data_IF_263298188243
#
_entry.id   IF_263298188243
#
_cell.length_a   1.000
_cell.length_b   1.000
_cell.length_c   1.000
_cell.angle_alpha   90.00
_cell.angle_beta   90.00
_cell.angle_gamma   90.00
#
_symmetry.space_group_name_H-M   'P 1'
#
loop_
_entity.id
_entity.type
_entity.pdbx_description
1 polymer ?
#
# COMPACT_ATOMS: atom_id res chain seq x y z
N UNK A 1 28.80 15.27 -7.75
CA UNK A 1 30.16 14.69 -6.92
C UNK A 1 30.70 15.84 -6.00
N UNK A 2 31.25 16.84 -6.01
CA UNK A 2 31.53 18.03 -5.97
C UNK A 2 30.66 18.44 -4.45
N UNK A 3 29.92 18.09 -4.49
CA UNK A 3 28.64 19.01 -3.29
C UNK A 3 28.90 17.42 -2.12
N UNK A 4 28.77 16.28 -2.58
CA UNK A 4 29.22 15.26 -2.13
C UNK A 4 30.33 14.73 -0.80
N UNK A 5 31.67 15.59 -1.53
CA UNK A 5 32.96 15.43 -1.16
C UNK A 5 33.15 17.07 -0.02
N UNK A 6 32.44 17.85 -0.50
CA UNK A 6 32.37 19.10 0.39
C UNK A 6 32.01 18.97 1.53
N UNK A 7 30.68 17.86 1.89
CA UNK A 7 29.94 17.56 2.85
C UNK A 7 30.49 16.25 3.87
N UNK A 8 31.14 15.34 3.57
CA UNK A 8 32.46 14.49 3.61
C UNK A 8 33.36 15.24 4.57
N UNK A 9 33.66 16.63 3.64
CA UNK A 9 35.08 17.54 4.54
C UNK A 9 34.61 17.75 5.65
N UNK A 10 33.41 17.32 6.20
CA UNK A 10 32.72 18.32 7.39
C UNK A 10 32.32 17.17 8.35
N UNK A 11 33.17 16.08 8.54
CA UNK A 11 33.10 15.12 9.62
C UNK A 11 33.86 13.40 9.19
N UNK A 12 34.31 12.81 10.32
CA UNK A 12 35.04 11.74 10.06
C UNK A 12 34.14 10.67 9.55
N UNK A 13 32.57 10.63 9.91
CA UNK A 13 31.90 9.40 10.12
C UNK A 13 30.51 10.26 9.93
N UNK A 14 29.84 8.78 8.70
CA UNK A 14 28.45 9.30 8.47
C UNK A 14 27.63 8.85 9.00
N UNK A 15 26.14 8.55 9.56
CA UNK A 15 25.48 8.09 9.89
C UNK A 15 24.19 8.56 9.19
N UNK A 16 23.57 7.45 8.62
CA UNK A 16 22.09 7.32 7.70
C UNK A 16 21.35 6.88 8.75
N UNK A 17 20.16 7.88 8.84
CA UNK A 17 18.74 7.32 9.58
C UNK A 17 17.84 7.79 9.28
N UNK A 18 17.93 8.35 8.09
CA UNK A 18 17.20 9.30 7.30
C UNK A 18 15.79 7.63 5.94
N UNK A 19 15.39 6.76 6.73
CA UNK A 19 14.86 5.64 5.76
C UNK A 19 14.17 6.33 4.12
N UNK A 20 13.11 7.62 4.52
CA UNK A 20 12.69 7.94 3.58
C UNK A 20 13.25 8.40 2.45
N UNK A 21 14.17 8.79 2.73
CA UNK A 21 15.25 9.33 1.61
C UNK A 21 15.98 8.27 1.06
N UNK A 22 16.29 6.72 1.74
CA UNK A 22 16.91 5.70 1.38
C UNK A 22 16.79 5.63 -0.33
N UNK A 23 15.75 5.45 -1.13
CA UNK A 23 15.67 5.14 -2.19
C UNK A 23 16.52 5.81 -3.50
N UNK A 24 16.32 7.13 -2.75
CA UNK A 24 17.22 8.02 -3.45
C UNK A 24 18.68 8.05 -3.10
N UNK A 25 19.80 8.09 -4.71
CA UNK A 25 20.85 8.02 -4.64
C UNK A 25 21.11 9.61 -4.58
N UNK A 26 21.13 10.49 -3.54
CA UNK A 26 21.53 11.97 -3.71
C UNK A 26 22.83 12.02 -3.00
N UNK A 27 23.52 13.80 -3.03
CA UNK A 27 24.56 13.62 -2.38
C UNK A 27 24.43 13.43 -0.80
N UNK A 28 24.00 13.65 0.04
CA UNK A 28 23.51 13.38 1.32
C UNK A 28 23.17 12.12 1.34
N UNK A 29 22.65 11.57 0.85
CA UNK A 29 22.49 9.79 1.22
C UNK A 29 22.95 8.37 0.65
N UNK A 30 23.81 8.91 -0.41
CA UNK A 30 24.34 7.86 -0.93
C UNK A 30 25.33 8.38 -1.86
N UNK A 31 25.77 9.64 -1.56
CA UNK A 31 27.28 10.31 -2.87
C UNK A 31 28.05 10.53 -1.67
N UNK A 32 28.34 10.59 -0.59
CA UNK A 32 28.69 10.94 0.66
C UNK A 32 29.60 9.80 1.47
N UNK A 33 28.65 8.69 1.20
CA UNK A 33 29.54 7.21 1.89
C UNK A 33 30.92 7.43 1.02
N UNK A 34 30.85 7.92 -0.66
CA UNK A 34 32.24 7.53 -1.42
C UNK A 34 33.58 8.26 -0.71
N UNK A 35 33.57 9.08 -0.23
CA UNK A 35 33.91 9.86 0.36
C UNK A 35 34.42 10.30 1.91
N UNK A 36 33.82 9.70 2.60
CA UNK A 36 34.24 9.43 3.92
C UNK A 36 34.59 8.59 4.37
N UNK A 37 35.50 7.99 5.57
CA UNK A 37 36.10 6.96 5.84
C UNK A 37 35.07 5.88 6.57
N UNK A 38 34.42 6.15 7.18
CA UNK A 38 33.16 4.65 7.74
C UNK A 38 31.79 5.59 7.39
N UNK A 39 30.85 4.76 7.56
CA UNK A 39 29.49 4.97 7.23
C UNK A 39 28.46 3.91 7.81
N UNK A 40 27.56 4.24 8.60
CA UNK A 40 27.25 3.51 9.18
C UNK A 40 25.49 3.57 9.46
N UNK A 41 24.42 2.84 9.02
CA UNK A 41 23.32 2.71 9.64
C UNK A 41 22.78 3.53 10.78
N UNK A 42 21.84 4.15 11.05
CA UNK A 42 21.36 5.20 12.29
C UNK A 42 20.00 3.91 12.91
N UNK A 43 19.25 3.82 13.86
CA UNK A 43 18.61 2.99 14.75
C UNK A 43 17.17 3.43 14.18
N UNK A 44 16.78 4.18 13.80
CA UNK A 44 15.24 4.40 12.99
C UNK A 44 15.46 3.92 11.46
N UNK A 45 16.88 4.13 10.59
CA UNK A 45 16.83 3.53 9.60
C UNK A 45 16.63 1.71 9.68
N UNK A 46 17.16 1.08 11.08
CA UNK A 46 17.68 -0.27 11.47
C UNK A 46 16.68 -0.69 12.00
N UNK A 47 15.92 0.23 12.67
CA UNK A 47 14.25 -0.54 13.34
C UNK A 47 13.31 -0.79 11.82
N UNK A 48 13.25 0.62 11.15
CA UNK A 48 12.09 0.34 9.76
C UNK A 48 12.74 -1.22 9.39
N UNK A 49 14.07 -1.05 8.33
CA UNK A 49 14.32 -1.72 7.71
C UNK A 49 14.26 -3.32 8.22
N UNK A 50 14.58 -3.69 9.41
CA UNK A 50 13.82 -4.92 10.62
C UNK A 50 12.53 -5.34 10.58
N UNK A 51 11.92 -4.04 10.12
CA UNK A 51 10.03 -4.54 10.39
C UNK A 51 9.31 -4.98 9.33
N UNK A 52 10.17 -3.75 8.18
CA UNK A 52 9.84 -4.37 6.82
C UNK A 52 10.46 -5.49 6.12
N UNK A 53 11.50 -5.78 6.50
CA UNK A 53 12.50 -7.17 5.84
C UNK A 53 11.96 -8.37 7.06
N UNK A 54 11.70 -8.09 8.19
CA UNK A 54 11.31 -9.56 8.65
C UNK A 54 9.92 -10.05 8.71
N UNK A 55 9.13 -8.86 8.63
CA UNK A 55 7.34 -8.52 8.42
C UNK A 55 7.11 -9.64 6.68
N UNK A 56 8.34 -8.58 6.06
CA UNK A 56 7.93 -9.14 4.51
C UNK A 56 8.78 -10.34 3.90
N UNK A 57 10.00 -10.81 4.30
CA UNK A 57 10.79 -11.72 3.87
C UNK A 57 10.37 -13.43 4.39
N UNK A 58 9.63 -13.68 5.35
CA UNK A 58 9.51 -15.09 5.40
C UNK A 58 7.94 -14.30 6.79
N UNK A 59 6.48 -13.56 6.44
CA UNK A 59 6.02 -13.31 7.08
C UNK A 59 5.05 -14.58 7.61
N UNK A 60 4.48 -14.91 9.13
CA UNK A 60 4.07 -15.56 9.53
C UNK A 60 2.48 -15.74 8.56
N UNK A 61 2.24 -17.03 8.06
CA UNK A 61 0.80 -17.05 7.62
C UNK A 61 -0.82 -17.45 8.28
N UNK A 62 -1.35 -17.35 7.96
CA UNK A 62 -1.97 -16.73 6.65
C UNK A 62 -1.49 -15.30 6.40
N UNK A 63 -0.66 -14.50 5.19
CA UNK A 63 -0.20 -13.49 5.03
C UNK A 63 -1.41 -12.90 3.94
N UNK A 64 -1.97 -12.22 4.75
CA UNK A 64 -2.84 -11.04 4.30
C UNK A 64 -2.63 -9.82 3.22
N UNK A 65 -2.74 -9.48 2.15
CA UNK A 65 -1.83 -8.21 1.76
C UNK A 65 -3.04 -6.83 1.53
N UNK A 66 -3.28 -5.84 1.77
CA UNK A 66 -4.22 -4.67 1.54
C UNK A 66 -3.56 -3.45 0.35
N UNK A 67 -4.19 -3.24 -0.68
CA UNK A 67 -4.15 -2.29 -2.07
C UNK A 67 -4.61 -1.45 -2.13
N UNK A 68 -4.57 -0.42 -2.00
CA UNK A 68 -5.15 0.65 -1.99
C UNK A 68 -4.88 1.80 -2.95
N UNK A 69 -5.66 2.88 -4.01
CA UNK A 69 -4.57 3.99 -4.82
C UNK A 69 -5.47 4.00 -5.57
N UNK A 70 -5.29 5.29 -6.39
CA UNK A 70 -5.97 5.88 -7.42
C UNK A 70 -5.40 4.78 -8.82
N UNK A 71 -4.31 4.39 -8.91
CA UNK A 71 -3.96 4.11 -9.88
C UNK A 71 -2.87 2.80 -9.97
N UNK A 72 -3.24 1.34 -10.78
CA UNK A 72 -2.87 0.12 -11.03
C UNK A 72 -1.29 0.17 -11.46
N UNK A 73 -1.16 1.29 -12.39
CA UNK A 73 0.31 1.57 -13.05
C UNK A 73 1.49 1.91 -11.53
N UNK A 74 0.87 2.48 -10.78
CA UNK A 74 1.97 2.80 -9.41
C UNK A 74 2.19 1.44 -8.53
N UNK A 75 1.23 0.11 -8.62
CA UNK A 75 1.36 -0.73 -7.87
C UNK A 75 1.91 -1.95 -8.57
N UNK A 76 2.12 -1.89 -9.92
CA UNK A 76 2.34 -3.22 -10.64
C UNK A 76 3.73 -3.93 -9.88
N UNK A 77 4.60 -3.25 -9.59
CA UNK A 77 5.75 -3.96 -9.36
C UNK A 77 5.42 -4.73 -7.61
N UNK A 78 4.65 -3.70 -6.74
CA UNK A 78 4.43 -4.23 -5.25
C UNK A 78 3.86 -5.20 -5.50
N UNK A 79 2.45 -5.34 -6.02
CA UNK A 79 1.61 -6.54 -6.67
C UNK A 79 2.37 -7.52 -6.78
N UNK A 80 3.42 -7.78 -8.30
CA UNK A 80 3.77 -8.59 -8.19
C UNK A 80 5.06 -9.37 -7.54
N UNK A 81 5.31 -8.59 -6.63
CA UNK A 81 6.51 -9.02 -5.55
C UNK A 81 5.85 -9.91 -4.13
N UNK A 82 4.55 -8.94 -3.76
CA UNK A 82 3.72 -8.94 -2.66
C UNK A 82 3.12 -10.79 -3.07
N UNK A 83 2.54 -11.03 -4.40
CA UNK A 83 1.82 -12.11 -5.00
C UNK A 83 2.83 -13.56 -4.75
N UNK A 84 4.11 -13.35 -4.99
CA UNK A 84 4.47 -14.06 -4.52
C UNK A 84 4.99 -14.96 -3.29
N UNK A 85 4.64 -14.06 -2.20
CA UNK A 85 4.29 -14.76 -0.64
C UNK A 85 2.97 -14.47 0.06
N UNK A 86 2.10 -13.70 -0.18
CA UNK A 86 1.02 -13.35 0.21
C UNK A 86 -0.36 -14.28 -0.43
N UNK A 87 -0.80 -14.86 0.78
CA UNK A 87 -2.00 -16.13 0.84
C UNK A 87 -3.49 -15.33 -0.13
N UNK A 88 -3.58 -13.86 0.49
CA UNK A 88 -4.88 -13.58 -0.01
C UNK A 88 -4.54 -11.65 -0.01
N UNK A 89 -4.87 -10.87 -1.14
CA UNK A 89 -4.55 -9.89 -1.61
C UNK A 89 -5.91 -9.01 -1.96
N UNK A 90 -6.43 -8.34 -1.06
CA UNK A 90 -7.31 -6.96 -1.04
C UNK A 90 -7.16 -5.91 -2.02
N UNK A 91 -8.20 -5.86 -2.70
CA UNK A 91 -7.67 -4.64 -3.88
C UNK A 91 -8.86 -3.20 -3.23
N UNK A 92 -8.28 -1.83 -3.17
CA UNK A 92 -9.45 -1.31 -2.66
C UNK A 92 -9.15 0.09 -3.72
N UNK A 93 -9.96 1.41 -3.67
CA UNK A 93 -9.80 2.41 -4.01
C UNK A 93 -10.19 2.49 -5.60
N UNK A 94 -9.53 3.60 -6.59
CA UNK A 94 -10.03 3.61 -7.38
C UNK A 94 -9.24 3.06 -8.43
N UNK A 95 -7.73 2.39 -8.15
CA UNK A 95 -7.05 0.90 -8.76
C UNK A 95 -8.11 -0.16 -8.66
N UNK A 96 -9.42 -0.26 -8.00
CA UNK A 96 -10.17 -1.49 -8.10
C UNK A 96 -10.81 -1.47 -8.89
N UNK A 97 -11.57 -0.40 -9.55
CA UNK A 97 -12.51 -0.07 -11.20
C UNK A 97 -11.81 -0.75 -12.20
N UNK A 98 -10.60 -0.63 -12.26
CA UNK A 98 -9.72 -1.20 -13.59
C UNK A 98 -9.99 -2.66 -13.26
N UNK A 99 -10.16 -3.45 -12.46
CA UNK A 99 -9.89 -4.71 -12.54
C UNK A 99 -11.27 -4.94 -12.71
N UNK A 100 -12.57 -3.78 -11.77
CA UNK A 100 -13.55 -4.34 -12.18
C UNK A 100 -14.26 -4.88 -13.85
N UNK A 101 -13.18 -3.25 -14.18
CA UNK A 101 -13.52 -3.21 -16.07
C UNK A 101 -13.05 -4.67 -16.55
N UNK A 102 -12.01 -4.94 -16.45
CA UNK A 102 -11.36 -6.30 -16.78
C UNK A 102 -12.13 -6.97 -16.85
N UNK A 103 -12.61 -7.47 -15.68
CA UNK A 103 -13.82 -8.62 -15.55
C UNK A 103 -14.98 -8.04 -15.89
N UNK A 104 -15.30 -6.99 -17.00
CA UNK A 104 -16.63 -6.73 -17.92
C UNK A 104 -17.70 -5.93 -16.78
N UNK A 105 -17.12 -5.83 -15.58
CA UNK A 105 -18.35 -5.10 -14.46
C UNK A 105 -18.28 -3.63 -15.42
N UNK A 106 -19.64 -3.05 -15.34
CA UNK A 106 -19.81 -1.61 -15.88
C UNK A 106 -19.47 -0.71 -14.72
N UNK A 107 -18.71 0.59 -14.93
CA UNK A 107 -18.06 0.95 -13.88
C UNK A 107 -18.57 2.77 -13.65
N UNK A 108 -19.65 2.95 -14.52
CA UNK A 108 -20.32 4.42 -14.38
C UNK A 108 -18.87 5.28 -15.25
N UNK A 109 -19.16 6.58 -13.82
CA UNK A 109 -18.03 7.82 -14.54
C UNK A 109 -16.72 7.14 -13.31
N UNK A 110 -16.25 6.40 -12.81
CA UNK A 110 -15.86 6.18 -11.86
C UNK A 110 -14.01 6.02 -12.20
N UNK A 111 -13.17 6.74 -12.10
CA UNK A 111 -11.75 6.90 -12.38
C UNK A 111 -10.99 5.35 -12.85
N UNK A 112 -10.70 5.04 -13.82
CA UNK A 112 -9.68 4.03 -14.27
C UNK A 112 -9.07 3.92 -15.46
N UNK A 113 -7.90 3.12 -15.10
CA UNK A 113 -6.93 3.07 -16.07
C UNK A 113 -7.06 2.31 -17.76
N UNK A 114 -7.86 2.71 -18.25
CA UNK A 114 -8.29 1.92 -19.30
C UNK A 114 -7.57 1.21 -20.40
N UNK A 115 -6.24 1.75 -20.60
CA UNK A 115 -5.01 1.34 -20.85
C UNK A 115 -4.27 0.43 -20.27
N UNK A 116 -4.70 0.58 -18.99
CA UNK A 116 -4.20 -0.88 -17.95
C UNK A 116 -5.36 -2.46 -18.22
N UNK A 117 -6.30 -1.91 -18.25
CA UNK A 117 -7.01 -3.19 -18.39
C UNK A 117 -7.02 -4.55 -18.90
N UNK A 118 -5.87 -4.93 -19.84
CA UNK A 118 -5.05 -6.05 -20.29
C UNK A 118 -4.17 -6.58 -19.01
N UNK A 119 -3.54 -5.54 -18.03
CA UNK A 119 -2.29 -5.70 -17.16
C UNK A 119 -3.13 -5.68 -16.23
N UNK A 120 -4.49 -5.76 -16.01
CA UNK A 120 -5.18 -6.02 -14.91
C UNK A 120 -6.01 -7.56 -14.64
N UNK A 121 -6.09 -7.98 -16.06
CA UNK A 121 -6.39 -9.24 -16.22
C UNK A 121 -5.42 -9.74 -16.33
N UNK A 122 -4.10 -9.65 -16.61
CA UNK A 122 -2.95 -10.73 -16.62
C UNK A 122 -2.60 -11.08 -15.30
N UNK A 123 -2.80 -9.68 -14.03
CA UNK A 123 -2.36 -10.00 -12.53
C UNK A 123 -3.44 -10.73 -11.87
N UNK A 124 -4.46 -10.81 -12.11
CA UNK A 124 -5.82 -11.71 -12.05
C UNK A 124 -5.33 -13.08 -12.05
N UNK A 125 -4.85 -13.38 -13.82
CA UNK A 125 -4.34 -14.96 -14.22
C UNK A 125 -3.53 -14.78 -13.38
N UNK A 126 -2.18 -14.24 -12.94
CA UNK A 126 -1.06 -14.54 -12.69
C UNK A 126 -1.53 -14.96 -10.73
N UNK A 127 -2.25 -14.22 -10.17
CA UNK A 127 -2.54 -14.65 -9.00
C UNK A 127 -3.42 -15.91 -8.80
N UNK A 128 -4.55 -16.43 -9.47
CA UNK A 128 -4.65 -18.03 -9.56
C UNK A 128 -3.82 -18.78 -9.98
N UNK A 129 -2.62 -18.28 -10.93
CA UNK A 129 -1.46 -19.66 -11.43
C UNK A 129 -0.88 -19.62 -10.07
N UNK A 130 -1.06 -18.60 -9.00
CA UNK A 130 -0.08 -18.70 -7.83
C UNK A 130 -0.62 -18.79 -6.59
N UNK A 131 -1.66 -19.47 -6.48
CA UNK A 131 -2.87 -19.91 -5.62
C UNK A 131 -3.19 -18.89 -4.63
N UNK A 132 -3.05 -17.94 -5.10
CA UNK A 132 -3.03 -16.22 -4.29
C UNK A 132 -4.85 -15.69 -4.24
N UNK A 133 -5.31 -15.95 -2.91
CA UNK A 133 -6.65 -15.45 -3.51
C UNK A 133 -6.69 -13.68 -3.19
N UNK A 134 -7.27 -13.75 -4.96
CA UNK A 134 -7.06 -12.37 -4.97
C UNK A 134 -8.89 -11.82 -5.33
N UNK A 135 -8.73 -10.36 -3.63
CA UNK A 135 -10.11 -10.21 -3.54
C UNK A 135 -10.14 -8.64 -4.54
N UNK A 136 -11.19 -8.19 -5.55
CA UNK A 136 -11.86 -7.21 -5.83
C UNK A 136 -13.14 -6.95 -5.07
N UNK A 137 -13.58 -5.55 -4.57
CA UNK A 137 -14.85 -4.84 -4.43
C UNK A 137 -15.91 -6.11 -4.72
N UNK A 138 -17.01 -6.03 -4.09
CA UNK A 138 -18.13 -7.13 -4.80
C UNK A 138 -19.68 -6.50 -4.68
N UNK A 139 -19.02 -5.27 -4.09
CA UNK A 139 -20.42 -3.98 -3.89
C UNK A 139 -19.38 -2.53 -3.47
N UNK A 140 -19.97 -1.46 -4.00
CA UNK A 140 -19.40 -0.55 -3.59
C UNK A 140 -20.23 1.05 -2.93
N UNK A 141 -19.58 1.68 -2.30
CA UNK A 141 -20.19 2.96 -2.18
C UNK A 141 -20.15 3.66 -3.41
N UNK A 142 -21.66 4.13 -4.04
CA UNK A 142 -21.15 5.00 -5.73
C UNK A 142 -21.88 6.60 -5.18
N UNK A 143 -21.28 7.60 -5.55
CA UNK A 143 -21.89 9.20 -5.02
C UNK A 143 -22.20 9.16 -6.74
N UNK A 144 -22.92 10.39 -7.60
CA UNK A 144 -22.72 11.64 -8.51
C UNK A 144 -21.48 12.42 -8.57
N UNK A 145 -21.20 12.78 -7.11
CA UNK A 145 -19.77 13.79 -7.11
C UNK A 145 -19.14 13.26 -6.21
N UNK A 146 -17.69 13.61 -5.62
CA UNK A 146 -16.78 13.38 -5.00
C UNK A 146 -16.92 14.58 -4.67
N UNK A 147 -17.71 15.06 -3.56
CA UNK A 147 -17.26 16.27 -2.53
C UNK A 147 -18.91 16.22 -1.40
N UNK A 148 -18.03 17.19 0.37
CA UNK A 148 -19.10 16.93 0.97
C UNK A 148 -20.42 16.61 0.33
N UNK A 149 -21.38 16.52 0.95
CA UNK A 149 -23.22 16.45 0.72
C UNK A 149 -23.26 15.86 -0.60
N UNK A 150 -22.96 15.24 -1.37
CA UNK A 150 -23.07 14.69 -2.44
C UNK A 150 -24.21 13.17 -2.18
N UNK A 151 -25.19 13.12 -3.54
CA UNK A 151 -26.01 11.96 -3.09
C UNK A 151 -25.01 10.22 -3.15
N UNK A 152 -25.31 9.94 -2.15
CA UNK A 152 -24.49 8.47 -2.14
C UNK A 152 -25.38 7.44 -1.74
N UNK A 153 -25.11 6.11 -2.15
CA UNK A 153 -25.67 4.89 -1.79
C UNK A 153 -24.56 3.77 -2.50
N UNK A 154 -24.76 2.38 -1.51
CA UNK A 154 -24.31 1.08 -1.69
C UNK A 154 -25.31 0.57 -3.12
N UNK A 155 -24.27 0.03 -3.57
CA UNK A 155 -24.63 -0.41 -4.98
C UNK A 155 -25.16 -1.94 -4.45
N UNK A 156 -26.04 -2.82 -5.36
CA UNK A 156 -26.12 -3.81 -5.12
C UNK A 156 -24.93 -5.20 -5.30
N UNK A 157 -25.01 -6.53 -5.30
CA UNK A 157 -23.44 -6.97 -5.56
C UNK A 157 -23.24 -6.70 -6.78
N UNK A 158 -22.03 -6.61 -7.56
CA UNK A 158 -21.27 -6.11 -8.87
C UNK A 158 -21.39 -7.64 -9.66
N UNK A 159 -21.53 -7.23 -11.02
CA UNK A 159 -21.71 -8.42 -12.08
C UNK A 159 -21.39 -7.65 -13.29
N UNK A 160 -21.14 -8.16 -14.25
CA UNK A 160 -21.44 -7.62 -15.67
C UNK A 160 -22.71 -7.16 -15.90
N UNK A 161 -23.66 -7.55 -15.66
CA UNK A 161 -25.03 -7.08 -15.80
C UNK A 161 -25.55 -5.82 -14.71
N UNK A 162 -24.73 -6.01 -13.52
CA UNK A 162 -25.44 -5.22 -12.56
C UNK A 162 -23.99 -4.34 -11.83
N UNK A 163 -23.02 -3.09 -12.47
CA UNK A 163 -22.15 -2.59 -12.19
C UNK A 163 -22.62 -0.89 -11.47
N UNK A 164 -21.36 -0.46 -11.63
CA UNK A 164 -21.77 1.32 -10.97
C UNK A 164 -23.10 1.94 -12.11
N UNK A 165 -24.12 2.80 -11.38
CA UNK A 165 -24.51 3.38 -12.41
C UNK A 165 -24.19 4.41 -13.18
N UNK A 166 -24.62 4.54 -14.45
CA UNK A 166 -24.11 5.62 -15.14
C UNK A 166 -24.24 7.31 -14.41
N UNK A 167 -23.11 8.06 -14.87
CA UNK A 167 -22.74 9.23 -14.10
C UNK A 167 -22.27 9.33 -12.49
N UNK A 168 -21.95 7.87 -12.18
CA UNK A 168 -21.86 7.68 -10.99
C UNK A 168 -20.66 6.94 -10.59
N UNK A 169 -19.78 7.20 -9.50
CA UNK A 169 -18.56 6.83 -9.46
C UNK A 169 -18.60 6.33 -8.18
N UNK A 170 -17.81 4.71 -8.30
CA UNK A 170 -17.36 4.60 -6.59
C UNK A 170 -16.31 5.22 -5.83
N UNK A 171 -16.81 5.96 -4.88
CA UNK A 171 -15.95 6.71 -3.88
C UNK A 171 -15.41 5.66 -2.41
N UNK A 172 -15.91 4.25 -2.22
CA UNK A 172 -15.92 3.69 -1.19
C UNK A 172 -15.69 2.04 -1.39
N UNK A 173 -15.59 1.55 -0.97
CA UNK A 173 -15.40 0.21 -0.71
C UNK A 173 -17.44 -0.53 0.05
N UNK A 174 -18.41 -0.93 -0.72
CA UNK A 174 -19.49 -1.26 0.10
C UNK A 174 -19.53 -1.59 0.71
N UNK A 175 -20.66 -2.24 1.96
CA UNK A 175 -20.73 -3.20 3.48
C UNK A 175 -20.50 -4.30 3.06
N UNK A 176 -20.81 -4.74 1.92
CA UNK A 176 -20.79 -6.58 2.09
C UNK A 176 -18.87 -6.48 1.87
N UNK A 177 -18.51 -6.15 0.62
CA UNK A 177 -16.77 -5.88 0.72
C UNK A 177 -15.97 -5.99 1.98
N UNK A 178 -16.57 -4.68 2.86
CA UNK A 178 -16.71 -4.51 4.46
C UNK A 178 -16.48 -5.74 5.01
N UNK A 179 -17.53 -6.29 4.78
CA UNK A 179 -17.15 -7.73 5.73
C UNK A 179 -16.78 -8.59 4.92
N UNK A 180 -16.56 -9.18 4.01
CA UNK A 180 -15.89 -10.15 3.34
C UNK A 180 -13.97 -9.50 3.49
N UNK A 181 -13.45 -8.32 3.57
CA UNK A 181 -12.32 -8.13 3.94
C UNK A 181 -11.91 -7.99 5.42
N UNK A 182 -13.12 -7.63 5.88
CA UNK A 182 -12.78 -7.85 7.70
C UNK A 182 -12.67 -9.58 7.80
N UNK A 183 -13.03 -10.92 7.25
CA UNK A 183 -13.09 -11.86 7.60
C UNK A 183 -11.78 -12.37 7.28
N UNK A 184 -11.22 -12.02 6.37
CA UNK A 184 -9.98 -12.29 5.64
C UNK A 184 -8.59 -11.50 6.51
N UNK A 185 -8.88 -10.48 6.83
CA UNK A 185 -7.96 -9.62 8.59
C UNK A 185 -7.93 -10.52 9.18
N UNK A 186 -9.04 -10.89 9.62
CA UNK A 186 -9.32 -11.68 11.01
C UNK A 186 -8.37 -13.65 10.95
N UNK A 187 -8.22 -13.48 9.98
CA UNK A 187 -7.66 -15.00 9.66
C UNK A 187 -6.07 -14.63 9.24
N UNK A 188 -5.67 -13.47 8.90
CA UNK A 188 -4.31 -13.21 8.97
C UNK A 188 -3.51 -13.07 9.90
N UNK A 189 -2.79 -13.98 10.10
CA UNK A 189 -1.46 -14.04 10.57
C UNK A 189 -0.40 -12.77 11.16
N UNK A 190 -0.38 -11.78 9.73
CA UNK A 190 0.45 -11.10 9.27
C UNK A 190 -0.56 -10.05 8.50
N UNK A 191 -0.45 -8.86 8.52
CA UNK A 191 -1.27 -8.11 7.63
C UNK A 191 -0.22 -7.24 6.92
N UNK A 192 -0.72 -6.60 6.23
CA UNK A 192 0.43 -5.30 5.37
C UNK A 192 -0.63 -4.67 4.81
N UNK A 193 -0.96 -3.10 5.33
CA UNK A 193 -1.75 -2.32 4.34
C UNK A 193 -0.85 -1.29 3.73
N UNK A 194 -1.47 -0.69 2.48
CA UNK A 194 -0.64 0.29 1.73
C UNK A 194 -1.64 0.63 0.63
N UNK A 195 -2.48 1.95 1.20
CA UNK A 195 -2.98 2.95 -0.05
C UNK A 195 -4.63 2.24 0.82
N UNK A 196 -5.44 3.14 0.63
CA UNK A 196 -6.82 3.49 1.46
C UNK A 196 -8.16 3.13 0.54
N UNK A 197 -8.76 2.84 1.03
CA UNK A 197 -10.21 1.84 0.17
C UNK A 197 -11.06 3.01 -0.58
N UNK A 198 -11.21 4.00 -0.20
CA UNK A 198 -12.22 5.14 -0.67
C UNK A 198 -11.55 6.39 -0.66
N UNK A 199 -12.09 7.59 -0.77
CA UNK A 199 -11.88 9.05 -0.53
C UNK A 199 -12.18 9.33 0.75
N UNK A 200 -11.13 8.68 1.57
CA UNK A 200 -11.06 9.42 3.03
C UNK A 200 -10.94 10.58 3.59
N UNK A 201 -10.63 11.18 2.45
CA UNK A 201 -10.87 12.95 3.14
C UNK A 201 -11.84 13.56 3.33
N UNK A 202 -12.89 12.74 2.64
CA UNK A 202 -14.31 13.15 3.05
C UNK A 202 -14.85 11.97 3.58
N UNK A 203 -15.44 12.65 4.74
CA UNK A 203 -15.58 11.90 6.20
C UNK A 203 -16.78 11.08 5.64
N UNK A 204 -17.23 11.09 4.90
CA UNK A 204 -18.83 10.43 4.24
C UNK A 204 -18.31 9.18 2.99
N UNK A 205 -16.91 9.13 2.71
CA UNK A 205 -16.37 8.02 1.81
C UNK A 205 -15.32 7.74 2.51
N UNK A 206 -15.11 7.46 3.64
CA UNK A 206 -14.15 6.94 4.10
C UNK A 206 -14.16 5.58 5.14
N UNK A 207 -15.74 5.60 5.30
CA UNK A 207 -15.82 4.27 5.67
C UNK A 207 -15.19 2.74 5.80
N UNK A 208 -14.94 2.45 4.46
CA UNK A 208 -14.87 1.55 4.28
C UNK A 208 -12.95 1.47 4.74
N UNK A 209 -12.77 2.50 4.32
CA UNK A 209 -11.06 2.85 4.84
C UNK A 209 -10.80 2.53 6.38
N UNK A 210 -11.89 2.98 6.83
CA UNK A 210 -11.76 3.48 8.64
C UNK A 210 -11.82 1.83 9.21
N UNK A 211 -13.27 1.09 8.43
CA UNK A 211 -13.95 -0.68 8.98
C UNK A 211 -11.83 -1.26 8.44
N UNK A 212 -11.62 -0.96 7.71
CA UNK A 212 -10.35 -1.98 7.04
C UNK A 212 -9.15 -1.33 8.61
N UNK A 213 -8.78 -0.25 9.05
CA UNK A 213 -8.37 0.44 9.47
C UNK A 213 -8.39 -0.61 11.47
N UNK A 214 -9.72 -0.45 11.44
CA UNK A 214 -10.29 -1.44 13.20
C UNK A 214 -10.38 -2.80 12.79
N UNK A 215 -10.39 -3.37 11.55
CA UNK A 215 -10.24 -4.86 11.74
C UNK A 215 -8.91 -5.10 11.82
N UNK A 216 -7.93 -4.32 11.51
CA UNK A 216 -6.37 -4.66 11.74
C UNK A 216 -6.12 -4.76 12.97
N UNK A 217 -6.47 -3.59 13.37
CA UNK A 217 -6.40 -2.90 14.75
C UNK A 217 -7.23 -4.50 16.00
N UNK A 218 -7.89 -5.23 15.35
CA UNK A 218 -8.79 -6.12 16.64
C UNK A 218 -7.97 -7.32 15.59
N UNK A 219 -7.31 -7.75 14.80
CA UNK A 219 -6.98 -9.20 14.57
C UNK A 219 -6.27 -9.75 15.41
N UNK A 220 -5.64 -9.08 16.47
CA UNK A 220 -4.16 -10.04 16.88
C UNK A 220 -3.42 -10.13 15.89
N UNK A 221 -3.40 -9.76 14.29
CA UNK A 221 -1.98 -10.38 13.48
C UNK A 221 -0.47 -8.78 13.92
N UNK A 222 0.48 -9.49 13.35
CA UNK A 222 1.09 -8.30 12.98
C UNK A 222 0.64 -7.45 11.64
N UNK A 223 0.71 -6.13 12.24
CA UNK A 223 -0.08 -5.23 11.33
C UNK A 223 1.30 -4.20 10.99
N UNK A 224 1.45 -4.31 9.77
CA UNK A 224 2.61 -3.14 9.18
C UNK A 224 1.77 -2.46 8.46
N UNK A 225 1.72 -0.92 8.65
CA UNK A 225 1.03 -0.09 7.92
C UNK A 225 2.37 1.07 6.67
N UNK A 226 1.93 0.48 5.16
CA UNK A 226 2.65 1.09 4.49
C UNK A 226 2.00 2.51 3.77
N UNK A 227 2.99 3.47 3.38
CA UNK A 227 2.19 4.87 2.39
C UNK A 227 1.38 5.76 3.45
N UNK A 228 1.66 6.68 3.00
CA UNK A 228 1.25 8.10 3.86
C UNK A 228 0.02 8.49 3.76
N UNK A 229 -0.74 7.71 2.88
CA UNK A 229 -2.90 7.57 3.06
C UNK A 229 -3.01 6.85 3.98
N UNK A 230 -2.33 5.86 4.17
CA UNK A 230 -2.55 4.51 5.30
C UNK A 230 -2.61 4.92 6.49
N UNK A 231 -1.28 5.37 6.88
CA UNK A 231 -0.50 5.99 7.81
C UNK A 231 -1.81 7.04 8.27
N UNK A 232 -2.10 7.74 7.70
CA UNK A 232 -2.88 9.26 7.62
C UNK A 232 -4.16 8.51 8.14
N UNK A 233 -5.03 7.50 7.35
CA UNK A 233 -5.87 6.93 7.84
C UNK A 233 -6.02 6.49 9.49
N UNK A 234 -5.16 6.03 9.54
CA UNK A 234 -4.99 5.20 10.72
C UNK A 234 -5.09 5.92 12.15
N UNK A 235 -3.89 6.76 11.75
CA UNK A 235 -4.20 8.34 12.71
C UNK A 235 -5.42 8.92 13.08
N UNK A 236 -6.09 9.36 12.05
CA UNK A 236 -7.11 9.79 11.95
C UNK A 236 -8.43 9.13 12.62
N UNK A 237 -7.94 7.74 12.77
CA UNK A 237 -9.01 6.69 13.53
C UNK A 237 -8.70 6.30 14.91
N UNK A 238 -7.64 7.19 15.52
CA UNK A 238 -7.08 6.94 16.53
C UNK A 238 -6.62 5.70 16.96
N UNK A 239 -5.88 4.58 16.30
CA UNK A 239 -5.63 3.55 16.07
C UNK A 239 -4.22 3.12 15.84
N UNK A 240 -3.17 4.00 15.61
CA UNK A 240 -1.81 3.65 15.38
C UNK A 240 -1.01 3.75 16.96
N UNK A 241 -1.56 3.56 18.14
CA UNK A 241 -1.07 2.34 18.83
C UNK A 241 -1.46 1.07 19.13
N UNK A 242 -2.59 1.09 18.11
CA UNK A 242 -2.63 -0.16 18.22
C UNK A 242 -2.36 -1.48 16.81
N UNK A 243 -1.27 -0.83 16.27
CA UNK A 243 -0.11 -1.18 14.77
C UNK A 243 0.48 -1.93 15.45
N UNK A 244 0.93 -3.08 14.92
CA UNK A 244 2.65 -3.42 15.61
C UNK A 244 3.35 -2.27 14.79
N UNK A 245 3.53 -2.16 13.44
CA UNK A 245 4.40 -0.87 12.81
C UNK A 245 3.70 -0.31 11.87
N UNK A 246 3.99 1.05 12.32
CA UNK A 246 3.45 1.74 11.01
C UNK A 246 5.10 2.23 10.06
N UNK A 247 5.27 2.24 9.27
CA UNK A 247 6.53 3.06 8.66
C UNK A 247 5.96 4.23 8.05
N UNK A 248 6.72 5.56 8.22
CA UNK A 248 6.90 6.61 7.56
C UNK A 248 8.19 6.92 6.75
N UNK A 249 8.00 5.54 5.73
CA UNK A 249 9.11 6.03 4.47
C UNK A 249 8.79 6.25 3.28
N UNK A 250 7.61 6.10 3.57
CA UNK A 250 6.46 6.51 2.18
C UNK A 250 7.10 5.19 0.78
N UNK A 251 7.63 6.39 0.03
CA UNK A 251 8.49 5.67 -1.77
C UNK A 251 9.74 4.38 -1.09
N UNK A 252 10.07 5.13 -0.29
CA UNK A 252 11.04 4.00 0.30
C UNK A 252 10.73 2.79 0.74
N UNK A 253 9.62 2.55 1.07
CA UNK A 253 8.84 1.34 1.97
C UNK A 253 8.40 0.74 0.50
N UNK A 254 7.67 1.58 -0.58
CA UNK A 254 7.11 0.83 -1.43
C UNK A 254 8.18 0.35 -2.42
N UNK A 255 9.26 0.63 -2.54
CA UNK A 255 10.42 0.12 -3.32
C UNK A 255 10.97 -0.96 -2.57
N UNK A 256 11.23 -1.22 -1.52
CA UNK A 256 11.49 -2.41 -0.34
C UNK A 256 10.45 -3.59 -0.90
N UNK A 257 9.51 -2.81 -0.87
CA UNK A 257 8.20 -4.08 -0.79
C UNK A 257 8.34 -4.78 -2.56
N UNK A 258 8.72 -3.41 -3.32
CA UNK A 258 9.37 -4.61 -4.77
C UNK A 258 10.55 -5.21 -4.65
N UNK A 259 10.63 -5.37 -3.71
CA UNK A 259 12.51 -6.13 -3.86
C UNK A 259 13.79 -5.47 -4.33
N UNK A 260 13.09 -3.74 -4.67
CA UNK A 260 14.50 -3.27 -4.88
C UNK A 260 15.06 -2.97 -3.72
N UNK A 261 17.43 -2.41 -3.96
CA UNK A 261 17.75 -2.25 -3.37
C UNK A 261 17.67 -1.31 -3.10
N UNK A 262 17.70 -0.68 -1.75
CA UNK A 262 17.91 1.14 -1.40
C UNK A 262 18.80 1.57 -1.80
N UNK A 263 19.12 2.67 -2.43
CA UNK A 263 20.66 3.29 -2.56
C UNK A 263 21.58 3.57 -1.32
N UNK A 264 20.55 4.67 -0.45
CA UNK A 264 20.83 4.87 0.60
C UNK A 264 21.47 3.99 1.38
N UNK A 265 20.73 2.53 1.59
CA UNK A 265 21.36 1.68 2.44
C UNK A 265 22.51 0.87 1.55
N UNK A 266 22.73 0.54 0.29
CA UNK A 266 23.57 -0.09 -0.15
C UNK A 266 25.06 0.67 -0.09
N UNK A 267 24.67 2.04 0.07
CA UNK A 267 26.17 2.52 0.19
C UNK A 267 26.49 2.79 1.11
N UNK A 268 26.11 2.43 2.27
CA UNK A 268 26.80 2.09 3.71
C UNK A 268 27.69 1.12 3.95
N UNK A 269 29.25 1.20 4.28
CA UNK A 269 29.90 0.54 4.87
C UNK A 269 29.49 -0.49 5.88
N UNK A 270 28.91 -0.34 6.71
CA UNK A 270 28.26 -1.19 7.95
C UNK A 270 26.98 -0.85 7.92
N UNK A 271 25.86 -2.09 7.41
CA UNK A 271 24.65 -2.33 7.14
C UNK A 271 23.99 -3.04 8.32
N UNK A 272 24.59 -2.94 9.62
CA UNK A 272 24.59 -4.39 10.59
C UNK A 272 24.14 -3.38 11.61
#
# INVERSE_FOLDING_TARGET
>A
PEFAKALAELGDLYVNDAFGAAHRAHASTAGITKFVQKSAMGLLMEKELKHLRDGLQNPARPFVVILGGAKVSDKIGVLKALMERANTILIGGAMANTFLKAEGIPVGASRVESDKVGLARELLHLAKQRDVKFLIPIDVVEADEIRPGANMRNTSRLSPQHGIADGWQAVDIGAATIALYQEEIARGETVLWNGPMGVFEIPEFGEGTIAIAEAMAQSGATTIIGGGDSVTAVKQAGLAAKMTFISTGGGATLELLEGKELPGVAALSDKT
#
